data_IF_157569661547
#
_entry.id   IF_157569661547
#
_cell.length_a   1.000
_cell.length_b   1.000
_cell.length_c   1.000
_cell.angle_alpha   90.00
_cell.angle_beta   90.00
_cell.angle_gamma   90.00
#
_symmetry.space_group_name_H-M   'P 1'
#
loop_
_entity.id
_entity.type
_entity.pdbx_description
1 polymer ?
#
# COMPACT_ATOMS: atom_id res chain seq x y z
N UNK A 1 3.81 -11.99 3.12
CA UNK A 1 4.09 -11.20 1.87
C UNK A 1 3.75 -11.71 0.59
N UNK A 2 3.34 -11.01 -0.28
CA UNK A 2 2.56 -11.05 -1.52
C UNK A 2 3.19 -9.90 -2.38
N UNK A 3 3.86 -10.98 -3.99
CA UNK A 3 4.39 -10.40 -4.80
C UNK A 3 3.39 -11.09 -6.00
N UNK A 4 3.25 -9.49 -6.71
CA UNK A 4 1.22 -9.81 -7.28
C UNK A 4 2.39 -9.06 -8.71
N UNK A 5 1.50 -9.40 -9.91
CA UNK A 5 1.52 -8.90 -11.20
C UNK A 5 0.23 -8.00 -11.84
N UNK A 6 -0.15 -6.83 -12.48
CA UNK A 6 -1.29 -6.56 -12.72
C UNK A 6 -0.96 -5.50 -14.20
N UNK A 7 -1.66 -5.65 -15.07
CA UNK A 7 -2.05 -5.08 -15.88
C UNK A 7 -1.83 -3.55 -15.97
N UNK A 8 -2.04 -2.88 -14.75
CA UNK A 8 -2.59 -1.52 -14.27
C UNK A 8 -1.63 -1.54 -12.64
N UNK A 9 -1.61 -0.54 -12.16
CA UNK A 9 -1.25 -0.03 -10.64
C UNK A 9 -2.88 -1.15 -9.97
N UNK A 10 -2.27 -1.47 -8.71
CA UNK A 10 -3.00 -2.23 -7.77
C UNK A 10 -2.80 -1.31 -6.60
N UNK A 11 -4.37 -0.83 -6.32
CA UNK A 11 -4.53 0.12 -5.46
C UNK A 11 -5.13 -0.71 -4.04
N UNK A 12 -5.58 -0.39 -3.29
CA UNK A 12 -5.90 -1.00 -1.94
C UNK A 12 -6.61 -2.40 -1.83
N UNK A 13 -5.30 -3.41 -1.93
CA UNK A 13 -5.10 -4.52 -2.36
C UNK A 13 -5.98 -5.52 -1.02
N UNK A 14 -5.73 -4.82 0.27
CA UNK A 14 -6.68 -5.33 1.32
C UNK A 14 -8.30 -5.29 0.90
N UNK A 15 -8.71 -4.27 0.33
CA UNK A 15 -9.86 -3.79 0.16
C UNK A 15 -10.35 -4.95 -0.64
N UNK A 16 -9.52 -5.72 -1.70
CA UNK A 16 -10.27 -6.47 -3.23
C UNK A 16 -11.48 -7.48 -2.17
N UNK A 17 -12.21 -8.20 -2.99
CA UNK A 17 -12.92 -9.35 -2.34
C UNK A 17 -11.96 -10.42 -2.46
N UNK A 18 -11.07 -10.46 -3.26
CA UNK A 18 -10.31 -11.84 -3.69
C UNK A 18 -8.64 -11.78 -2.78
N UNK A 19 -8.63 -10.93 -2.22
CA UNK A 19 -6.99 -10.54 -1.15
C UNK A 19 -7.36 -11.66 0.19
N UNK A 20 -6.05 -12.60 0.07
CA UNK A 20 -5.99 -14.09 1.09
C UNK A 20 -6.16 -13.55 2.49
N UNK A 21 -5.62 -11.96 2.69
CA UNK A 21 -4.93 -12.16 3.92
C UNK A 21 -6.14 -11.41 4.30
N UNK A 22 -7.14 -10.50 4.04
CA UNK A 22 -8.06 -9.76 4.17
C UNK A 22 -9.58 -10.67 4.44
N UNK A 23 -9.56 -11.77 3.30
CA UNK A 23 -10.30 -13.12 3.76
C UNK A 23 -9.95 -13.67 5.10
N UNK A 24 -8.77 -14.38 5.18
CA UNK A 24 -8.46 -15.62 5.80
C UNK A 24 -8.60 -14.39 7.47
N UNK A 25 -9.01 -13.04 7.18
CA UNK A 25 -9.19 -12.36 8.53
C UNK A 25 -10.33 -12.36 9.06
N UNK A 26 -11.23 -12.03 7.57
CA UNK A 26 -12.64 -12.07 7.91
C UNK A 26 -13.25 -13.53 8.35
N UNK A 27 -12.81 -14.73 7.68
CA UNK A 27 -13.03 -16.03 8.49
C UNK A 27 -12.48 -16.11 9.59
N UNK A 28 -11.95 -16.12 10.13
CA UNK A 28 -11.62 -15.40 11.70
C UNK A 28 -12.54 -15.16 12.49
N UNK A 29 -12.99 -14.11 11.61
CA UNK A 29 -14.22 -12.74 12.51
C UNK A 29 -15.24 -13.97 12.78
N UNK A 30 -15.43 -14.27 11.40
CA UNK A 30 -17.06 -14.84 11.35
C UNK A 30 -16.95 -16.81 13.11
N UNK A 31 -15.96 -16.86 12.77
CA UNK A 31 -15.84 -17.96 13.92
C UNK A 31 -15.79 -17.21 15.08
N UNK A 32 -15.46 -15.97 15.51
CA UNK A 32 -15.46 -15.55 16.70
C UNK A 32 -14.23 -14.98 16.93
N UNK A 33 -13.30 -15.45 16.37
CA UNK A 33 -11.69 -15.43 16.54
C UNK A 33 -11.49 -13.92 16.00
N UNK A 34 -10.03 -13.45 16.19
CA UNK A 34 -9.68 -12.03 15.92
C UNK A 34 -10.39 -10.62 15.63
N UNK A 35 -11.69 -11.08 16.19
CA UNK A 35 -12.45 -9.49 15.87
C UNK A 35 -11.71 -8.55 16.91
N UNK A 36 -10.18 -8.23 17.18
CA UNK A 36 -9.39 -7.00 17.40
C UNK A 36 -8.55 -6.86 17.46
N UNK A 37 -8.40 -7.60 15.85
CA UNK A 37 -7.22 -7.66 14.96
C UNK A 37 -7.06 -6.34 14.15
N UNK A 38 -6.32 -5.80 14.12
CA UNK A 38 -5.97 -4.74 13.06
C UNK A 38 -5.00 -4.78 12.06
N UNK A 39 -5.10 -5.28 10.54
CA UNK A 39 -4.02 -5.06 9.61
C UNK A 39 -3.75 -3.63 9.24
N UNK A 40 -1.94 -3.90 9.23
CA UNK A 40 -1.10 -2.44 8.13
C UNK A 40 -0.80 -3.25 7.13
N UNK A 41 -1.35 -2.87 6.01
CA UNK A 41 -0.44 -3.46 4.65
C UNK A 41 0.71 -1.84 4.29
N UNK A 42 1.26 -2.33 3.81
CA UNK A 42 2.71 -1.26 3.06
C UNK A 42 2.86 -2.21 1.80
N UNK A 43 2.25 -1.75 0.29
CA UNK A 43 2.15 -1.76 -0.95
C UNK A 43 3.19 -0.95 -1.69
N UNK A 44 4.21 -1.53 -1.54
CA UNK A 44 5.23 -0.81 -2.65
C UNK A 44 5.02 -1.50 -4.19
N UNK A 45 4.42 -0.41 -4.81
CA UNK A 45 4.19 -0.44 -6.22
C UNK A 45 5.31 -0.22 -6.94
N UNK A 46 5.86 -1.18 -8.10
CA UNK A 46 7.09 -1.11 -8.86
C UNK A 46 6.58 -1.04 -9.56
N UNK A 47 7.10 0.34 -10.40
CA UNK A 47 6.71 0.65 -12.09
C UNK A 47 7.39 -0.43 -12.95
N UNK A 48 6.58 -0.57 -13.90
CA UNK A 48 8.11 -1.52 -15.06
C UNK A 48 6.66 -1.55 -16.49
N UNK A 49 7.37 -2.44 -17.29
CA UNK A 49 6.66 -2.93 -18.20
C UNK A 49 5.47 -3.44 -18.05
N UNK A 50 5.41 -4.33 -16.88
CA UNK A 50 4.02 -4.87 -16.07
C UNK A 50 3.73 -4.26 -14.96
N UNK A 51 2.91 -3.59 -14.19
CA UNK A 51 2.81 -3.29 -12.86
C UNK A 51 3.31 -4.22 -11.64
N UNK A 52 4.03 -3.90 -10.93
CA UNK A 52 3.70 -5.06 -9.95
C UNK A 52 3.76 -4.42 -8.55
N UNK A 53 3.35 -5.29 -7.35
CA UNK A 53 2.95 -4.86 -6.34
C UNK A 53 4.02 -5.91 -5.48
N UNK A 54 4.58 -5.51 -4.48
CA UNK A 54 5.11 -5.89 -3.25
C UNK A 54 4.70 -5.56 -1.89
N UNK A 55 3.91 -6.47 -1.11
CA UNK A 55 2.75 -6.08 -0.15
C UNK A 55 2.97 -6.90 1.22
N UNK A 56 3.23 -6.01 1.61
CA UNK A 56 3.93 -6.52 3.40
C UNK A 56 2.43 -6.28 4.47
N UNK A 57 2.18 -7.48 5.03
CA UNK A 57 1.12 -7.43 5.94
C UNK A 57 1.67 -7.50 6.77
N UNK A 58 1.52 -6.63 8.43
CA UNK A 58 1.67 -6.78 9.47
C UNK A 58 0.56 -6.13 10.56
N UNK A 59 0.03 -7.76 11.19
CA UNK A 59 -0.72 -7.84 12.00
C UNK A 59 -1.03 -7.30 13.13
N UNK A 60 -1.96 -6.61 14.18
CA UNK A 60 -1.71 -6.48 15.43
C UNK A 60 -2.80 -7.28 16.15
N UNK A 61 -2.56 -8.68 16.78
CA UNK A 61 -3.93 -8.85 17.75
C UNK A 61 -4.80 -8.31 18.18
N UNK A 62 -4.15 -7.10 19.08
CA UNK A 62 -4.50 -6.50 20.29
C UNK A 62 -5.20 -4.99 19.11
N UNK A 63 -6.21 -4.58 19.84
CA UNK A 63 -5.96 -3.28 19.49
C UNK A 63 -5.28 -2.28 19.55
N UNK A 64 -4.75 -1.23 18.66
CA UNK A 64 -3.98 -0.11 18.76
C UNK A 64 -4.32 0.42 20.14
N UNK A 65 -3.35 0.62 20.75
CA UNK A 65 -3.57 1.50 22.24
C UNK A 65 -3.66 3.35 21.78
N UNK A 66 -4.91 3.35 22.25
CA UNK A 66 -5.23 4.89 21.68
C UNK A 66 -4.45 5.89 22.39
N UNK A 67 -4.62 6.59 21.23
CA UNK A 67 -3.39 8.01 21.90
C UNK A 67 -1.70 7.99 21.18
N UNK A 68 -1.59 6.32 21.31
CA UNK A 68 0.10 6.04 20.49
C UNK A 68 0.51 6.52 19.37
N UNK A 69 1.26 6.68 19.07
CA UNK A 69 1.32 7.21 18.03
C UNK A 69 1.29 6.39 16.49
N UNK A 70 1.22 5.37 16.64
CA UNK A 70 0.91 4.41 15.80
C UNK A 70 -0.94 4.34 15.66
N UNK A 71 -1.82 4.39 16.58
CA UNK A 71 -3.00 5.13 16.93
C UNK A 71 -3.31 6.26 16.05
N UNK A 72 -2.37 7.04 16.31
CA UNK A 72 -2.79 8.88 16.28
C UNK A 72 -2.66 8.62 14.01
N UNK A 73 -1.43 8.02 13.84
CA UNK A 73 -0.87 7.63 12.42
C UNK A 73 -1.81 7.13 11.53
N UNK A 74 -2.67 6.15 12.02
CA UNK A 74 -3.37 5.27 11.53
C UNK A 74 -4.95 6.11 11.32
N UNK A 75 -5.15 7.01 12.58
CA UNK A 75 -6.50 7.58 12.29
C UNK A 75 -6.43 9.21 12.21
N UNK A 76 -4.84 9.16 11.70
CA UNK A 76 -4.98 11.11 11.64
C UNK A 76 -5.03 11.15 9.77
N UNK A 77 -4.54 12.42 9.27
CA UNK A 77 -5.10 13.23 8.09
C UNK A 77 -3.78 11.89 7.00
N UNK A 78 -3.69 12.36 5.93
CA UNK A 78 -2.76 12.36 5.12
C UNK A 78 -1.35 12.91 4.95
N UNK A 79 -1.63 14.31 5.75
CA UNK A 79 -0.30 15.08 5.84
C UNK A 79 0.40 14.66 7.01
N UNK A 80 -0.04 14.54 8.02
CA UNK A 80 -0.11 13.90 9.65
C UNK A 80 0.83 12.48 9.15
N UNK A 81 0.22 11.87 7.84
CA UNK A 81 0.89 10.60 7.78
C UNK A 81 1.94 10.51 6.80
N UNK A 82 2.23 11.39 5.85
CA UNK A 82 3.26 12.17 4.85
C UNK A 82 4.01 12.36 5.59
N UNK A 83 4.11 13.22 6.53
CA UNK A 83 4.98 13.76 7.24
C UNK A 83 5.62 13.27 8.25
N UNK A 84 5.17 11.86 8.41
CA UNK A 84 5.68 10.41 9.26
C UNK A 84 6.14 9.30 8.98
N UNK A 85 6.02 8.83 7.77
CA UNK A 85 5.80 7.18 7.71
C UNK A 85 7.29 7.05 6.54
N UNK A 86 7.97 5.95 7.72
CA UNK A 86 9.19 6.24 7.54
C UNK A 86 9.72 4.78 7.02
N UNK A 87 10.50 4.72 6.49
CA UNK A 87 11.62 3.14 6.22
C UNK A 87 13.01 3.12 6.51
N UNK A 88 13.09 2.26 6.95
CA UNK A 88 14.61 1.80 7.54
C UNK A 88 15.52 0.59 6.33
N UNK A 89 16.09 0.43 5.88
CA UNK A 89 16.69 -0.55 4.79
C UNK A 89 18.31 -0.79 5.14
N UNK A 90 18.75 -2.37 4.82
CA UNK A 90 19.35 -2.97 4.69
C UNK A 90 19.96 -3.28 3.81
N UNK A 91 21.12 -3.24 3.06
CA UNK A 91 21.23 -4.44 2.36
C UNK A 91 22.18 -5.61 2.79
N UNK A 92 21.98 -6.86 3.20
CA UNK A 92 22.76 -7.63 3.66
C UNK A 92 23.26 -8.70 2.83
N UNK A 93 22.98 -8.97 1.61
CA UNK A 93 23.41 -9.52 0.08
C UNK A 93 23.65 -9.04 -0.99
N UNK A 94 24.58 -8.78 -1.60
CA UNK A 94 24.06 -8.11 -2.76
C UNK A 94 25.74 -7.20 -3.42
N UNK A 95 25.46 -7.24 -5.01
CA UNK A 95 26.78 -5.96 -5.43
C UNK A 95 27.14 -4.99 -4.51
N UNK A 96 28.36 -5.04 -4.42
CA UNK A 96 28.68 -3.67 -3.56
C UNK A 96 28.17 -2.59 -4.11
N UNK A 97 27.88 -1.99 -5.48
CA UNK A 97 27.26 -1.22 -5.71
C UNK A 97 26.04 -0.84 -5.66
N UNK A 98 25.17 -1.59 -5.15
CA UNK A 98 23.58 -1.79 -4.74
C UNK A 98 23.56 -1.79 -3.21
N UNK A 99 25.21 -2.13 -2.47
CA UNK A 99 25.27 -2.23 -1.38
C UNK A 99 25.23 -0.13 -0.77
N UNK A 100 25.77 -0.14 -1.70
CA UNK A 100 26.73 1.52 -1.45
C UNK A 100 25.48 2.79 -1.48
N UNK A 101 24.56 2.32 -3.23
CA UNK A 101 23.47 2.99 -3.52
C UNK A 101 22.74 3.45 -2.52
N UNK A 102 21.88 1.85 -2.06
CA UNK A 102 20.58 1.82 -1.15
C UNK A 102 21.40 1.91 0.18
N UNK A 103 22.32 1.99 0.62
CA UNK A 103 23.12 2.26 2.25
C UNK A 103 22.67 3.30 2.15
N UNK A 104 22.96 4.86 1.16
CA UNK A 104 22.91 5.76 1.26
C UNK A 104 21.47 6.50 1.24
N UNK A 105 20.29 5.34 1.36
CA UNK A 105 19.00 5.75 1.57
C UNK A 105 18.72 4.52 2.49
N UNK A 106 19.47 4.69 3.94
CA UNK A 106 19.10 3.34 4.82
C UNK A 106 18.04 3.84 5.57
N UNK A 107 17.62 4.97 5.91
CA UNK A 107 16.38 5.45 6.38
C UNK A 107 16.20 6.58 5.84
N UNK A 108 14.75 6.46 5.34
CA UNK A 108 13.83 8.11 4.61
C UNK A 108 12.27 7.75 5.13
N UNK A 109 12.37 9.10 4.77
CA UNK A 109 10.32 9.72 5.22
C UNK A 109 9.74 9.34 3.84
N UNK A 110 9.34 8.16 3.95
CA UNK A 110 8.80 8.15 2.07
C UNK A 110 7.48 8.84 1.98
N UNK A 111 7.04 9.45 3.01
CA UNK A 111 5.89 10.01 2.75
C UNK A 111 6.03 11.13 2.21
N UNK A 112 7.56 12.11 2.70
CA UNK A 112 7.81 13.03 1.77
C UNK A 112 8.54 12.72 0.30
N UNK A 113 8.74 11.71 0.57
CA UNK A 113 9.92 11.18 -0.46
C UNK A 113 8.79 11.04 -2.04
N UNK A 114 8.24 10.37 -1.68
CA UNK A 114 7.33 9.25 -2.49
C UNK A 114 5.90 9.79 -2.35
N UNK A 115 4.63 9.75 -3.51
CA UNK A 115 3.45 9.75 -3.33
C UNK A 115 3.08 8.00 -2.33
N UNK A 116 2.22 8.89 -1.42
CA UNK A 116 1.46 7.46 -0.70
C UNK A 116 0.06 7.80 -0.96
N UNK A 117 -0.62 6.85 -1.27
CA UNK A 117 -1.82 6.86 -1.04
C UNK A 117 -2.65 6.11 0.21
N UNK A 118 -3.34 6.65 1.22
CA UNK A 118 -3.87 5.81 1.78
C UNK A 118 -5.35 5.21 2.11
N UNK A 119 -5.18 4.18 2.07
CA UNK A 119 -6.66 3.25 2.32
C UNK A 119 -6.63 2.94 3.96
N UNK A 120 -7.84 3.76 4.42
CA UNK A 120 -8.68 3.27 5.65
C UNK A 120 -9.48 2.15 5.39
N UNK A 121 -10.02 0.94 5.91
CA UNK A 121 -11.40 -0.04 6.39
C UNK A 121 -11.41 0.23 7.58
N UNK A 122 -12.48 -0.98 8.07
CA UNK A 122 -12.65 -0.87 9.82
C UNK A 122 -11.57 -1.19 10.67
N UNK A 123 -10.75 -2.42 10.35
CA UNK A 123 -9.93 -2.84 10.80
C UNK A 123 -8.90 -2.83 9.83
N UNK A 124 -8.19 -2.11 9.43
CA UNK A 124 -6.82 -2.30 8.59
C UNK A 124 -6.66 -0.95 8.06
N UNK A 125 -5.42 -0.55 7.89
CA UNK A 125 -4.66 0.64 6.96
C UNK A 125 -4.13 0.06 6.05
N UNK A 126 -3.84 0.28 4.76
CA UNK A 126 -3.31 -0.15 3.50
C UNK A 126 -2.40 1.31 2.86
N UNK A 127 -1.21 1.43 3.08
CA UNK A 127 -0.22 2.51 2.35
C UNK A 127 0.42 2.14 0.77
N UNK A 128 -0.44 2.86 -0.12
CA UNK A 128 0.16 2.44 -1.16
C UNK A 128 1.50 3.35 -2.10
N UNK A 129 2.56 2.74 -1.79
CA UNK A 129 3.74 3.73 -1.82
C UNK A 129 4.29 3.61 -3.31
N UNK A 130 4.23 4.62 -4.45
CA UNK A 130 4.42 4.70 -5.88
C UNK A 130 5.80 5.04 -5.59
N UNK A 131 6.25 4.02 -5.98
CA UNK A 131 7.87 4.11 -6.15
C UNK A 131 8.51 5.01 -7.66
N UNK A 132 7.20 4.95 -8.82
CA UNK A 132 7.77 5.69 -9.60
C UNK A 132 6.99 7.71 -9.62
N UNK A 133 6.92 8.07 -8.34
CA UNK A 133 6.78 8.82 -8.04
C UNK A 133 7.87 10.03 -8.17
N UNK A 134 9.10 9.04 -8.07
CA UNK A 134 10.24 9.64 -8.29
C UNK A 134 11.70 8.96 -8.74
N UNK A 135 12.41 10.20 -9.53
CA UNK A 135 13.11 9.64 -10.19
C UNK A 135 14.14 9.33 -9.52
N UNK A 136 14.56 9.39 -8.72
CA UNK A 136 15.51 8.39 -7.59
C UNK A 136 15.30 7.39 -7.09
N UNK A 137 14.06 7.06 -6.84
CA UNK A 137 13.46 6.50 -6.53
C UNK A 137 13.86 5.16 -7.31
N UNK A 138 12.87 5.07 -8.31
CA UNK A 138 13.02 4.51 -9.85
C UNK A 138 14.62 4.22 -10.28
N UNK A 139 15.31 5.20 -9.94
CA UNK A 139 16.77 4.33 -10.61
C UNK A 139 17.34 3.82 -9.26
N UNK A 140 16.98 3.74 -8.27
CA UNK A 140 17.75 2.95 -7.11
C UNK A 140 17.00 1.53 -7.13
N UNK A 141 16.03 1.54 -7.51
CA UNK A 141 14.91 0.66 -7.64
C UNK A 141 15.33 -0.15 -8.95
N UNK A 142 15.58 0.49 -10.24
CA UNK A 142 16.15 -0.59 -11.20
C UNK A 142 17.62 -0.92 -11.10
N UNK A 143 18.47 -0.24 -10.04
CA UNK A 143 19.74 -1.03 -9.61
C UNK A 143 19.63 -2.15 -9.07
N UNK A 144 19.04 -1.83 -8.09
CA UNK A 144 18.34 -2.96 -7.15
C UNK A 144 17.50 -4.37 -8.05
N UNK A 145 17.11 -3.86 -9.15
CA UNK A 145 16.11 -4.89 -9.76
C UNK A 145 17.11 -6.01 -10.86
N UNK A 146 17.93 -4.87 -11.46
CA UNK A 146 18.91 -5.41 -12.09
C UNK A 146 19.74 -6.71 -11.61
N UNK A 147 19.70 -6.53 -10.58
CA UNK A 147 20.81 -7.74 -9.31
C UNK A 147 19.58 -8.36 -8.65
N UNK A 148 18.53 -8.63 -8.33
CA UNK A 148 17.53 -8.78 -7.45
C UNK A 148 17.74 -10.28 -6.88
N UNK A 149 18.14 -10.97 -8.20
CA UNK A 149 18.54 -12.86 -7.63
C UNK A 149 19.48 -12.72 -6.94
N UNK A 150 20.65 -11.85 -6.83
CA UNK A 150 21.75 -11.62 -6.15
C UNK A 150 21.45 -10.65 -4.48
N UNK A 151 20.56 -10.05 -4.33
CA UNK A 151 19.85 -9.12 -3.12
C UNK A 151 19.60 -9.97 -2.41
N UNK A 152 19.71 -9.60 -0.88
CA UNK A 152 18.89 -9.65 0.24
C UNK A 152 18.95 -8.37 0.97
N UNK A 153 17.46 -7.79 1.28
CA UNK A 153 17.29 -6.48 1.62
C UNK A 153 16.46 -6.62 2.97
N UNK A 154 16.93 -6.47 3.77
CA UNK A 154 15.70 -6.09 5.55
C UNK A 154 15.28 -4.37 4.96
N UNK A 155 13.86 -4.45 5.67
CA UNK A 155 13.18 -3.60 5.39
C UNK A 155 12.09 -3.32 6.44
N UNK A 156 12.11 -2.02 7.38
CA UNK A 156 11.25 -2.10 8.28
C UNK A 156 10.52 -0.62 8.15
N UNK A 157 9.36 -0.58 8.44
CA UNK A 157 8.22 0.17 8.45
C UNK A 157 8.21 0.77 9.80
N UNK A 158 7.82 2.53 10.05
CA UNK A 158 7.60 2.97 11.31
C UNK A 158 6.93 4.43 10.95
N UNK A 159 6.56 4.40 12.22
CA UNK A 159 6.17 5.99 12.34
C UNK A 159 7.27 7.06 12.86
N UNK A 160 7.99 7.75 12.26
CA UNK A 160 8.72 8.84 12.92
C UNK A 160 8.29 9.82 13.95
N UNK A 161 9.07 9.07 15.27
CA UNK A 161 8.64 10.75 16.40
C UNK A 161 9.09 11.76 15.91
N UNK A 162 8.48 12.96 15.95
CA UNK A 162 9.07 14.24 16.24
C UNK A 162 8.53 15.49 16.87
N UNK A 163 8.26 14.51 18.48
CA UNK A 163 8.30 14.75 19.93
C UNK A 163 9.14 14.33 20.31
N UNK A 164 9.64 14.48 22.09
CA UNK A 164 10.31 13.77 23.02
C UNK A 164 9.08 12.59 23.65
N UNK A 165 8.29 13.13 23.42
CA UNK A 165 6.75 11.80 23.98
C UNK A 165 6.72 10.71 23.40
N UNK A 166 7.30 11.12 22.04
CA UNK A 166 7.05 10.29 20.93
C UNK A 166 8.38 8.85 21.16
N UNK A 167 9.23 9.34 21.31
CA UNK A 167 10.20 8.47 21.44
C UNK A 167 10.30 7.24 22.89
N UNK A 168 10.20 6.04 22.39
CA UNK A 168 11.49 5.70 21.04
C UNK A 168 10.28 5.25 20.26
N UNK A 169 11.06 5.80 18.85
CA UNK A 169 10.22 5.05 16.86
C UNK A 169 10.80 3.56 17.52
N UNK A 170 9.03 3.44 17.16
CA UNK A 170 8.97 1.96 17.23
C UNK A 170 8.09 1.14 15.30
N UNK A 171 9.11 -0.05 15.17
CA UNK A 171 8.90 -0.07 14.45
C UNK A 171 6.95 -1.17 14.17
N UNK A 172 6.29 -0.80 13.11
CA UNK A 172 5.38 -1.40 12.70
C UNK A 172 5.95 -2.87 12.91
N UNK A 173 6.72 -2.62 11.51
CA UNK A 173 6.76 -4.20 11.18
C UNK A 173 8.36 -4.35 10.59
N UNK A 174 9.29 -5.28 10.67
CA UNK A 174 9.99 -5.72 9.47
C UNK A 174 9.88 -7.11 8.52
N UNK A 175 10.59 -6.86 7.48
CA UNK A 175 10.49 -8.14 6.30
C UNK A 175 12.16 -8.06 6.11
N UNK A 176 12.18 -9.49 5.61
CA UNK A 176 13.88 -9.39 4.64
C UNK A 176 12.94 -10.16 3.28
N UNK A 177 13.39 -10.04 2.21
CA UNK A 177 13.52 -9.98 0.98
C UNK A 177 14.51 -10.39 0.37
N UNK A 178 14.71 -11.62 0.03
CA UNK A 178 15.49 -12.71 -0.65
C UNK A 178 15.87 -12.80 -1.90
N UNK A 179 16.14 -12.40 -2.68
CA UNK A 179 16.20 -13.35 -4.19
C UNK A 179 15.22 -13.19 -4.97
N UNK A 180 14.37 -12.12 -4.91
CA UNK A 180 13.11 -12.09 -5.45
C UNK A 180 13.10 -12.12 -6.64
N UNK A 181 12.08 -13.05 -7.57
CA UNK A 181 12.42 -13.89 -8.74
C UNK A 181 11.06 -12.74 -9.36
N UNK A 182 11.14 -11.92 -10.38
CA UNK A 182 10.36 -11.00 -11.43
C UNK A 182 8.76 -11.36 -11.71
N UNK A 183 9.30 -12.95 -12.22
CA UNK A 183 8.54 -14.14 -12.78
C UNK A 183 8.06 -14.55 -11.99
N UNK A 184 8.22 -15.05 -10.67
CA UNK A 184 7.21 -15.69 -9.69
C UNK A 184 5.91 -14.72 -9.39
N UNK A 185 5.91 -13.50 -9.48
CA UNK A 185 4.65 -12.60 -9.44
C UNK A 185 3.06 -13.37 -9.73
N UNK A 186 2.56 -13.39 -8.42
CA UNK A 186 1.27 -14.38 -8.43
C UNK A 186 -0.21 -12.72 -9.82
N UNK A 187 -0.28 -13.53 -10.40
CA UNK A 187 -1.05 -12.59 -11.55
C UNK A 187 -2.55 -11.96 -10.88
N UNK A 188 -2.57 -10.99 -10.80
CA UNK A 188 -4.16 -10.69 -10.46
C UNK A 188 -4.49 -9.64 -11.24
N UNK A 189 -5.73 -9.83 -11.79
CA UNK A 189 -6.44 -9.11 -12.50
C UNK A 189 -7.25 -7.73 -11.99
N UNK A 190 -6.54 -6.65 -12.39
CA UNK A 190 -7.17 -5.44 -11.86
C UNK A 190 -8.70 -5.44 -12.29
N UNK A 191 -9.19 -4.67 -11.17
CA UNK A 191 -10.78 -4.40 -11.24
C UNK A 191 -11.18 -3.68 -12.35
N UNK A 192 -12.02 -3.88 -12.99
CA UNK A 192 -12.47 -3.51 -13.73
C UNK A 192 -13.11 -2.01 -13.49
N UNK A 193 -12.68 -0.68 -13.81
CA UNK A 193 -12.91 0.33 -13.90
C UNK A 193 -14.70 0.32 -13.94
N UNK A 194 -15.51 0.01 -13.33
CA UNK A 194 -16.76 0.12 -12.82
C UNK A 194 -17.07 1.51 -13.49
N UNK A 195 -16.95 1.87 -15.12
CA UNK A 195 -18.11 2.87 -15.54
C UNK A 195 -19.71 3.18 -15.13
N UNK A 196 -19.58 4.00 -14.73
CA UNK A 196 -21.01 4.68 -13.84
C UNK A 196 -21.56 4.85 -15.27
N UNK A 197 -22.73 3.95 -15.80
CA UNK A 197 -23.17 3.81 -16.72
C UNK A 197 -24.40 4.89 -16.84
N UNK A 198 -24.16 6.31 -16.75
CA UNK A 198 -25.03 7.64 -16.37
C UNK A 198 -26.29 6.98 -17.34
N UNK A 199 -27.46 7.08 -16.67
CA UNK A 199 -28.81 6.28 -17.46
C UNK A 199 -28.60 7.52 -17.97
N UNK A 200 -29.57 6.85 -19.23
CA UNK A 200 -29.94 7.76 -20.33
C UNK A 200 -30.94 8.07 -19.70
N UNK A 201 -31.42 9.81 -20.23
CA UNK A 201 -32.57 9.98 -19.45
C UNK A 201 -33.61 9.77 -19.94
N UNK A 202 -34.75 9.06 -19.27
CA UNK A 202 -36.28 8.97 -20.04
C UNK A 202 -36.96 10.29 -20.43
N UNK A 203 -37.13 10.18 -22.45
CA UNK A 203 -37.60 11.33 -22.81
C UNK A 203 -39.39 11.38 -21.77
N UNK A 204 -39.25 12.75 -21.81
CA UNK A 204 -41.05 13.30 -21.87
C UNK A 204 -41.93 13.04 -22.84
N UNK A 205 -42.61 12.33 -23.03
CA UNK A 205 -43.87 12.19 -23.91
C UNK A 205 -44.80 13.65 -23.49
N UNK A 206 -44.32 14.80 -24.73
CA UNK A 206 -45.39 15.65 -24.91
C UNK A 206 -46.81 15.00 -25.15
N UNK A 207 -47.59 15.69 -23.74
CA UNK A 207 -49.46 15.48 -24.32
C UNK A 207 -49.73 16.89 -24.99
N UNK A 208 -50.19 16.61 -26.23
CA UNK A 208 -50.69 17.85 -26.75
C UNK A 208 -52.47 17.70 -26.17
N UNK A 209 -52.86 18.91 -25.85
CA UNK A 209 -54.26 19.34 -25.44
C UNK A 209 -54.54 19.98 -26.63
N UNK A 210 -56.09 19.30 -27.52
CA UNK A 210 -56.80 20.21 -28.57
C UNK A 210 -57.16 20.89 -27.42
N UNK A 211 -57.40 22.66 -27.79
CA UNK A 211 -58.73 23.32 -26.99
C UNK A 211 -58.68 24.53 -28.82
N UNK A 212 -60.41 23.65 -28.91
CA UNK A 212 -61.06 24.26 -30.10
C UNK A 212 -61.27 26.16 -29.95
N UNK A 213 -60.96 26.86 -30.78
CA UNK A 213 -61.31 28.47 -30.91
C UNK A 213 -62.74 28.55 -32.09
N UNK A 214 -63.73 29.15 -31.12
CA UNK A 214 -64.55 29.63 -31.76
C UNK A 214 -64.06 30.80 -33.09
#
# INVERSE_FOLDING_TARGET
>A
MDWLKSTTKLDNVLGRPDNRVAQALRRAQSEGESLKSFVLAVNLQVPGKDQHSAVFYFASPDPLPTGSLLHRFVNGDDEYRNQRFKIVNRIVKGPWLVRKTVGNYSACLLGKALTCNYHRGANYLEIDVDIGSSAIATAILHLALGCVTSVTIDMGFLVEAQEEEELPERLIGAVRVCQMEMSSAAVVEAAAATTAVVGRGIGLAKVNHHEEED
#
